data_IF_621636355495
#
_entry.id   IF_621636355495
#
_cell.length_a   1.000
_cell.length_b   1.000
_cell.length_c   1.000
_cell.angle_alpha   90.00
_cell.angle_beta   90.00
_cell.angle_gamma   90.00
#
_symmetry.space_group_name_H-M   'P 1'
#
loop_
_entity.id
_entity.type
_entity.pdbx_description
1 polymer ?
#
# COMPACT_ATOMS: atom_id res chain seq x y z
N UNK A 1 -6.35 24.76 -7.84
CA UNK A 1 -6.12 23.60 -6.62
C UNK A 1 -4.86 22.56 -6.51
N UNK A 2 -4.14 23.22 -5.54
CA UNK A 2 -3.12 22.50 -5.28
C UNK A 2 -3.18 21.15 -5.29
N UNK A 3 -1.92 20.49 -6.28
CA UNK A 3 -1.61 19.03 -6.28
C UNK A 3 -1.37 18.29 -5.08
N UNK A 4 -1.45 18.73 -3.77
CA UNK A 4 -1.16 18.03 -2.37
C UNK A 4 -2.46 17.56 -2.08
N UNK A 5 -3.64 18.18 -2.36
CA UNK A 5 -4.91 17.15 -2.35
C UNK A 5 -4.99 15.85 -2.27
N UNK A 6 -4.72 15.39 -3.88
CA UNK A 6 -4.69 14.03 -4.59
C UNK A 6 -3.98 13.35 -3.70
N UNK A 7 -2.41 13.63 -3.56
CA UNK A 7 -1.73 13.17 -2.77
C UNK A 7 -1.83 12.62 -0.58
N UNK A 8 -2.79 13.40 -0.40
CA UNK A 8 -3.01 13.78 0.92
C UNK A 8 -4.42 12.35 0.72
N UNK A 9 -5.52 12.87 -0.12
CA UNK A 9 -6.32 11.45 -0.42
C UNK A 9 -5.76 10.37 -0.73
N UNK A 10 -4.78 10.02 -1.58
CA UNK A 10 -3.98 8.95 -1.56
C UNK A 10 -3.53 8.24 -0.62
N UNK A 11 -3.24 9.03 0.41
CA UNK A 11 -2.27 8.54 1.65
C UNK A 11 -2.70 8.54 2.80
N UNK A 12 -4.59 8.80 2.83
CA UNK A 12 -5.71 8.25 3.08
C UNK A 12 -5.81 6.93 3.34
N UNK A 13 -6.22 7.07 1.94
CA UNK A 13 -6.64 5.31 0.79
C UNK A 13 -5.74 3.82 0.95
N UNK A 14 -4.25 4.68 1.41
CA UNK A 14 -2.97 3.34 1.83
C UNK A 14 -3.01 4.11 3.22
N UNK A 15 -3.67 3.30 4.22
CA UNK A 15 -3.93 2.70 5.15
C UNK A 15 -2.49 2.74 5.85
N UNK A 16 -2.05 4.00 5.95
CA UNK A 16 -0.43 3.93 6.55
C UNK A 16 -0.07 3.14 7.58
N UNK A 17 -1.03 3.75 8.65
CA UNK A 17 -1.16 3.06 10.08
C UNK A 17 -1.17 1.50 9.91
N UNK A 18 -1.46 0.63 8.71
CA UNK A 18 -1.30 -0.73 8.41
C UNK A 18 -0.09 -0.97 8.04
N UNK A 19 0.55 -0.17 7.51
CA UNK A 19 1.74 -1.04 6.85
C UNK A 19 3.01 -1.04 7.81
N UNK A 20 2.25 -0.34 9.14
CA UNK A 20 3.26 -0.18 10.22
C UNK A 20 3.04 -1.70 11.18
N UNK A 21 2.03 -2.63 10.76
CA UNK A 21 1.98 -3.33 11.21
C UNK A 21 2.73 -5.23 10.44
N UNK A 22 2.95 -4.50 8.84
CA UNK A 22 3.98 -5.28 8.03
C UNK A 22 5.73 -4.86 8.61
N UNK A 23 6.11 -3.65 8.91
CA UNK A 23 7.50 -3.21 9.75
C UNK A 23 7.98 -4.29 10.50
N UNK A 24 7.41 -4.86 10.84
CA UNK A 24 7.96 -5.87 11.99
C UNK A 24 8.98 -7.12 11.02
N UNK A 25 8.11 -7.26 10.44
CA UNK A 25 8.16 -8.87 9.08
C UNK A 25 9.20 -8.09 8.71
N UNK A 26 9.47 -6.82 7.88
CA UNK A 26 10.13 -6.54 7.00
C UNK A 26 11.79 -6.20 7.93
N UNK A 27 11.62 -5.71 8.92
CA UNK A 27 12.98 -5.41 9.89
C UNK A 27 13.39 -6.93 10.90
N UNK A 28 12.49 -8.09 10.70
CA UNK A 28 13.22 -9.56 11.33
C UNK A 28 14.10 -9.77 10.39
N UNK A 29 13.45 -9.65 8.90
CA UNK A 29 14.02 -9.93 7.87
C UNK A 29 15.93 -9.29 7.55
N UNK A 30 15.46 -8.43 8.13
CA UNK A 30 16.43 -7.12 7.73
C UNK A 30 17.94 -7.68 8.43
N UNK A 31 17.10 -8.02 9.73
CA UNK A 31 17.86 -8.07 11.02
C UNK A 31 18.72 -9.52 10.77
N UNK A 32 18.10 -10.66 10.69
CA UNK A 32 18.46 -12.02 9.82
C UNK A 32 19.76 -11.78 8.91
N UNK A 33 19.47 -10.53 7.97
CA UNK A 33 20.39 -10.47 7.12
C UNK A 33 21.96 -9.50 7.41
N UNK A 34 21.56 -8.37 8.78
CA UNK A 34 22.41 -7.82 9.34
C UNK A 34 23.37 -9.23 10.22
N UNK A 35 22.58 -9.40 11.01
CA UNK A 35 23.78 -10.99 11.52
C UNK A 35 25.01 -11.89 10.49
N UNK A 36 24.63 -11.84 9.39
CA UNK A 36 25.80 -11.98 8.53
C UNK A 36 26.74 -11.72 7.42
N UNK A 37 25.95 -10.28 6.95
CA UNK A 37 26.52 -9.94 6.11
C UNK A 37 26.99 -8.61 6.82
N UNK A 38 26.49 -7.74 8.12
CA UNK A 38 25.58 -6.69 8.00
C UNK A 38 24.82 -5.35 7.27
N UNK A 39 24.48 -4.52 7.64
CA UNK A 39 23.61 -3.79 7.65
C UNK A 39 23.52 -2.61 7.32
N UNK A 40 23.48 -1.35 6.20
CA UNK A 40 23.68 -0.15 5.82
C UNK A 40 22.42 0.73 6.23
N UNK A 41 22.51 1.60 7.30
CA UNK A 41 21.43 2.68 7.45
C UNK A 41 20.54 2.89 5.92
N UNK A 42 20.98 2.91 5.15
CA UNK A 42 20.85 3.70 3.41
C UNK A 42 19.48 2.26 3.40
N UNK A 43 20.17 0.67 3.30
CA UNK A 43 19.28 -0.18 3.28
C UNK A 43 18.21 -0.47 3.85
N UNK A 44 18.65 0.02 5.30
CA UNK A 44 16.75 -0.29 6.33
C UNK A 44 16.27 1.03 5.77
N UNK A 45 16.14 2.54 5.76
CA UNK A 45 15.48 3.23 4.56
C UNK A 45 14.99 2.42 3.34
N UNK A 46 15.51 1.85 2.55
CA UNK A 46 15.23 1.40 1.14
C UNK A 46 14.19 0.29 1.44
N UNK A 47 14.22 -0.57 2.54
CA UNK A 47 13.58 -1.62 2.73
C UNK A 47 12.08 -0.40 3.23
N UNK A 48 11.88 0.16 3.88
CA UNK A 48 10.98 0.50 4.37
C UNK A 48 9.82 0.98 2.93
N UNK A 49 10.64 1.81 1.85
CA UNK A 49 10.03 2.59 0.98
C UNK A 49 9.85 0.99 0.29
N UNK A 50 10.52 0.27 -0.34
CA UNK A 50 10.32 -1.15 -0.83
C UNK A 50 8.71 -1.67 0.12
N UNK A 51 8.39 -2.08 1.02
CA UNK A 51 7.50 -2.69 1.61
C UNK A 51 6.33 -1.51 1.82
N UNK A 52 6.28 -0.18 2.12
CA UNK A 52 5.46 1.15 2.15
C UNK A 52 4.78 0.59 0.58
N UNK A 53 5.52 0.70 -0.96
CA UNK A 53 5.72 1.01 -2.07
C UNK A 53 4.63 -0.17 -2.83
N UNK A 54 5.43 -1.50 -2.07
CA UNK A 54 4.87 -2.87 -2.54
C UNK A 54 3.04 -3.26 -2.29
N UNK A 55 3.51 -2.86 -0.49
CA UNK A 55 1.53 -2.40 0.08
C UNK A 55 0.66 -2.04 -0.82
N UNK A 56 0.96 -0.98 -1.25
CA UNK A 56 0.55 0.09 -1.91
C UNK A 56 -0.06 -0.30 -3.22
N UNK A 57 0.72 -0.81 -4.11
CA UNK A 57 0.48 -1.33 -5.15
C UNK A 57 -0.26 -2.57 -5.42
N UNK A 58 -0.39 -3.18 -4.22
CA UNK A 58 -1.29 -4.58 -4.14
C UNK A 58 -2.55 -4.22 -3.76
N UNK A 59 -2.32 -3.08 -2.99
CA UNK A 59 -4.05 -3.05 -2.13
C UNK A 59 -4.69 -2.27 -3.64
N UNK A 60 -3.62 -1.30 -4.32
CA UNK A 60 -4.74 -1.15 -5.48
C UNK A 60 -4.69 -1.76 -6.66
N UNK A 61 -3.72 -2.93 -7.07
CA UNK A 61 -3.93 -3.38 -7.99
C UNK A 61 -5.19 -4.67 -7.74
N UNK A 62 -5.12 -4.89 -6.70
CA UNK A 62 -6.68 -6.09 -6.23
C UNK A 62 -7.84 -4.94 -6.11
N UNK A 63 -7.86 -4.24 -5.71
CA UNK A 63 -9.39 -3.38 -5.89
C UNK A 63 -9.37 -3.51 -7.79
N UNK A 64 -8.62 -2.77 -8.61
CA UNK A 64 -8.54 -2.87 -9.88
C UNK A 64 -8.90 -3.70 -10.74
N UNK A 65 -8.30 -4.93 -10.16
CA UNK A 65 -8.67 -6.45 -10.76
C UNK A 65 -9.55 -7.06 -10.69
N UNK A 66 -10.18 -6.59 -8.95
CA UNK A 66 -11.71 -7.22 -8.32
C UNK A 66 -12.69 -6.15 -8.62
N UNK A 67 -12.93 -4.81 -9.23
CA UNK A 67 -13.71 -3.97 -9.63
C UNK A 67 -15.02 -4.88 -9.74
N UNK A 68 -15.30 -5.83 -10.96
CA UNK A 68 -16.10 -6.50 -11.26
C UNK A 68 -16.93 -7.20 -10.30
N UNK A 69 -16.31 -8.31 -9.23
CA UNK A 69 -16.08 -8.96 -8.09
C UNK A 69 -16.99 -8.00 -7.08
N UNK A 70 -16.40 -7.25 -6.50
CA UNK A 70 -16.44 -6.09 -5.80
C UNK A 70 -17.05 -5.74 -5.84
N UNK A 71 -18.03 -5.43 -6.83
CA UNK A 71 -19.63 -4.35 -7.35
C UNK A 71 -20.54 -5.51 -6.92
N UNK A 72 -20.60 -7.24 -7.07
CA UNK A 72 -21.15 -7.69 -7.23
C UNK A 72 -21.79 -8.68 -5.33
N UNK A 73 -20.71 -8.36 -4.90
CA UNK A 73 -20.38 -8.70 -3.55
C UNK A 73 -21.29 -7.01 -2.14
N UNK A 74 -22.30 -7.96 -1.64
CA UNK A 74 -23.11 -6.83 -0.83
C UNK A 74 -21.46 -5.81 -0.14
N UNK A 75 -21.19 -6.79 0.40
CA UNK A 75 -19.99 -5.82 1.59
C UNK A 75 -19.13 -5.73 0.98
N UNK A 76 -18.85 -5.45 -0.60
CA UNK A 76 -17.56 -4.94 -1.24
C UNK A 76 -18.00 -3.74 -2.01
N UNK A 77 -19.27 -3.84 -2.39
CA UNK A 77 -20.15 -3.14 -3.56
C UNK A 77 -19.94 -1.43 -3.22
N UNK A 78 -19.89 -1.14 -1.96
CA UNK A 78 -19.58 -0.39 -1.31
C UNK A 78 -18.59 0.37 -1.23
N UNK A 79 -17.50 0.10 -2.16
CA UNK A 79 -15.89 0.60 -2.07
C UNK A 79 -16.12 1.51 -3.06
N UNK A 80 -14.77 2.50 -3.17
CA UNK A 80 -14.74 3.49 -3.90
C UNK A 80 -15.09 3.36 -5.61
N UNK A 81 -13.89 2.41 -6.11
CA UNK A 81 -13.83 1.61 -7.54
C UNK A 81 -15.51 1.36 -7.94
N UNK A 82 -16.44 0.45 -7.57
CA UNK A 82 -17.63 0.24 -7.75
C UNK A 82 -18.66 1.10 -7.54
N UNK A 83 -18.41 1.95 -6.51
CA UNK A 83 -19.25 3.26 -6.83
C UNK A 83 -18.79 4.16 -7.38
N UNK A 84 -17.84 4.40 -8.30
CA UNK A 84 -16.79 5.41 -9.23
C UNK A 84 -16.97 6.38 -8.56
N UNK A 85 -15.98 7.00 -7.26
CA UNK A 85 -15.55 7.77 -6.87
C UNK A 85 -14.51 7.68 -7.09
N UNK A 86 -13.54 6.51 -7.40
CA UNK A 86 -12.23 6.65 -7.93
C UNK A 86 -12.39 5.98 -9.28
N UNK A 87 -12.17 6.37 -10.55
CA UNK A 87 -11.89 5.70 -11.76
C UNK A 87 -10.16 4.46 -11.67
N UNK A 88 -10.99 3.99 -12.95
CA UNK A 88 -9.68 3.05 -13.09
C UNK A 88 -8.23 3.82 -13.41
N UNK A 89 -8.06 4.59 -14.33
CA UNK A 89 -6.83 4.85 -14.48
C UNK A 89 -6.21 5.90 -12.93
N UNK A 90 -7.00 6.29 -12.34
CA UNK A 90 -6.36 7.00 -11.01
C UNK A 90 -5.83 5.88 -10.00
N UNK A 91 -5.98 4.99 -10.16
CA UNK A 91 -5.27 3.42 -9.23
C UNK A 91 -4.08 2.87 -10.11
#
# INVERSE_FOLDING_TARGET
MSFAEPVLSYGRMIRFSHSIFALPFALSGAALAAAVSGIQGAQIGWIVVAMVAARSAAMGFNRLVDRHIDARNPRTAQRELPRGVLSPPAV
#
